data_IF_530003465144
#
_entry.id   IF_530003465144
#
_cell.length_a   1.000
_cell.length_b   1.000
_cell.length_c   1.000
_cell.angle_alpha   90.00
_cell.angle_beta   90.00
_cell.angle_gamma   90.00
#
_symmetry.space_group_name_H-M   'P 1'
#
loop_
_entity.id
_entity.type
_entity.pdbx_description
1 polymer ?
#
# COMPACT_ATOMS: atom_id res chain seq x y z
N UNK A 1 -8.17 25.63 -26.85
CA UNK A 1 -9.31 26.69 -27.21
C UNK A 1 -9.24 27.93 -26.14
N UNK A 2 -9.87 28.80 -26.54
CA UNK A 2 -9.78 30.59 -25.74
C UNK A 2 -11.07 31.19 -26.06
N UNK A 3 -10.92 32.03 -25.25
CA UNK A 3 -12.50 32.85 -25.54
C UNK A 3 -11.26 34.23 -26.56
N UNK A 4 -12.26 34.37 -27.83
CA UNK A 4 -11.46 35.35 -28.95
C UNK A 4 -12.14 36.23 -28.51
N UNK A 5 -13.77 36.25 -28.74
CA UNK A 5 -14.64 37.40 -28.36
C UNK A 5 -16.10 37.07 -27.25
N UNK A 6 -16.46 37.78 -26.57
CA UNK A 6 -17.50 37.16 -25.84
C UNK A 6 -18.74 38.49 -25.74
N UNK A 7 -19.76 38.30 -26.53
CA UNK A 7 -20.73 39.00 -26.05
C UNK A 7 -21.83 39.03 -25.52
N UNK A 8 -22.23 39.38 -24.48
CA UNK A 8 -23.79 38.66 -23.27
C UNK A 8 -24.22 40.39 -23.61
N UNK A 9 -26.07 40.05 -23.69
CA UNK A 9 -26.85 41.22 -23.59
C UNK A 9 -28.21 40.42 -22.26
N UNK A 10 -28.50 41.46 -21.59
CA UNK A 10 -29.47 41.32 -20.86
C UNK A 10 -29.20 39.83 -19.81
N UNK A 11 -27.96 39.81 -19.53
CA UNK A 11 -27.64 38.55 -18.63
C UNK A 11 -27.76 39.00 -17.22
N UNK A 12 -28.60 38.67 -16.43
CA UNK A 12 -28.02 39.19 -15.00
C UNK A 12 -28.57 40.84 -14.79
N UNK A 13 -27.14 41.58 -14.14
CA UNK A 13 -26.85 42.87 -14.55
C UNK A 13 -26.46 43.36 -15.97
N UNK A 14 -26.29 43.09 -17.05
CA UNK A 14 -25.91 43.42 -18.37
C UNK A 14 -26.51 44.07 -18.95
N UNK A 15 -26.63 45.15 -19.23
CA UNK A 15 -27.01 45.48 -20.84
C UNK A 15 -26.55 45.43 -22.17
N UNK A 16 -25.16 45.38 -22.14
CA UNK A 16 -25.19 44.65 -23.46
C UNK A 16 -23.49 44.86 -23.02
N UNK A 17 -22.37 44.12 -23.45
CA UNK A 17 -20.98 44.20 -23.19
C UNK A 17 -20.38 43.11 -24.54
N UNK A 18 -19.54 43.33 -24.96
CA UNK A 18 -18.65 42.33 -25.83
C UNK A 18 -17.30 43.02 -25.60
N UNK A 19 -16.57 42.11 -25.26
CA UNK A 19 -15.33 41.73 -24.87
C UNK A 19 -14.67 40.80 -25.63
N UNK A 20 -12.93 41.52 -26.51
CA UNK A 20 -12.18 40.85 -26.84
C UNK A 20 -10.39 41.03 -26.47
N UNK A 21 -10.45 39.88 -25.76
CA UNK A 21 -9.71 39.58 -24.62
C UNK A 21 -8.19 40.09 -25.71
N UNK A 22 -7.52 41.11 -24.51
CA UNK A 22 -5.87 40.94 -25.28
C UNK A 22 -4.66 40.16 -24.13
N UNK A 23 -4.39 39.12 -24.72
CA UNK A 23 -3.35 38.03 -23.90
C UNK A 23 -4.20 37.21 -22.94
N UNK A 24 -3.54 36.69 -22.14
CA UNK A 24 -4.05 35.42 -21.66
C UNK A 24 -4.80 35.66 -19.86
N UNK A 25 -4.67 37.37 -19.52
CA UNK A 25 -5.37 37.61 -18.34
C UNK A 25 -6.32 38.70 -18.74
N UNK A 26 -7.46 38.41 -18.21
CA UNK A 26 -8.82 39.41 -18.65
C UNK A 26 -8.85 39.54 -16.88
N UNK A 27 -8.92 40.69 -16.21
CA UNK A 27 -9.27 41.48 -15.74
C UNK A 27 -10.55 42.62 -15.69
N UNK A 28 -11.46 41.64 -15.11
CA UNK A 28 -13.07 42.58 -14.84
C UNK A 28 -12.92 43.50 -13.56
N UNK A 29 -12.97 44.84 -13.76
CA UNK A 29 -13.23 45.40 -12.58
C UNK A 29 -14.37 46.14 -12.56
N UNK A 30 -14.43 46.98 -11.91
CA UNK A 30 -15.92 47.82 -11.47
C UNK A 30 -16.43 47.80 -9.95
N UNK A 31 -17.21 48.46 -9.71
CA UNK A 31 -17.69 48.26 -7.88
C UNK A 31 -19.19 46.85 -8.03
N UNK A 32 -18.92 47.02 -6.84
CA UNK A 32 -19.87 45.88 -6.36
C UNK A 32 -21.28 46.08 -7.09
N UNK A 33 -22.28 44.83 -7.24
CA UNK A 33 -23.33 45.10 -7.93
C UNK A 33 -23.54 45.43 -9.69
N UNK A 34 -22.27 46.17 -9.99
CA UNK A 34 -22.39 46.69 -11.44
C UNK A 34 -21.84 45.70 -12.79
N UNK A 35 -22.06 44.51 -12.25
CA UNK A 35 -22.20 43.29 -13.42
C UNK A 35 -21.02 42.45 -13.54
N UNK A 36 -19.92 42.83 -12.72
CA UNK A 36 -18.44 42.04 -13.41
C UNK A 36 -18.80 40.34 -13.09
N UNK A 37 -19.45 39.65 -12.04
CA UNK A 37 -19.76 38.40 -12.15
C UNK A 37 -20.72 38.00 -13.11
N UNK A 38 -21.47 39.08 -13.38
CA UNK A 38 -22.34 38.55 -14.68
C UNK A 38 -21.69 38.20 -16.09
N UNK A 39 -20.58 39.01 -16.38
CA UNK A 39 -19.81 39.08 -17.56
C UNK A 39 -19.11 36.99 -17.11
N UNK A 40 -18.39 36.52 -15.95
CA UNK A 40 -18.52 35.55 -16.05
C UNK A 40 -19.03 34.43 -15.39
N UNK A 41 -20.40 34.83 -15.58
CA UNK A 41 -21.55 33.81 -15.70
C UNK A 41 -22.00 33.79 -16.94
N UNK A 42 -22.01 34.46 -17.87
CA UNK A 42 -22.18 35.04 -19.20
C UNK A 42 -21.41 33.78 -20.19
N UNK A 43 -19.87 33.55 -19.84
CA UNK A 43 -19.41 32.19 -19.95
C UNK A 43 -19.87 31.46 -19.39
N UNK A 44 -19.69 31.24 -18.25
CA UNK A 44 -19.82 29.59 -18.06
C UNK A 44 -21.59 29.25 -18.45
N UNK A 45 -22.84 30.00 -18.45
CA UNK A 45 -23.83 29.59 -18.92
C UNK A 45 -24.03 29.32 -20.55
N UNK A 46 -23.00 30.14 -21.74
CA UNK A 46 -22.47 29.92 -22.82
C UNK A 46 -22.25 28.06 -22.94
N UNK A 47 -21.42 27.68 -22.15
CA UNK A 47 -20.87 26.78 -22.63
C UNK A 47 -21.32 25.75 -21.59
N UNK A 48 -22.01 26.22 -19.86
CA UNK A 48 -22.45 24.68 -18.95
C UNK A 48 -23.78 24.74 -19.35
N UNK A 49 -24.61 25.08 -20.11
CA UNK A 49 -26.03 24.98 -20.62
C UNK A 49 -27.16 25.40 -19.62
N UNK A 50 -28.60 24.49 -19.46
CA UNK A 50 -29.42 25.18 -18.06
C UNK A 50 -29.12 25.03 -17.36
N UNK A 51 -28.18 23.94 -16.53
CA UNK A 51 -27.77 23.81 -15.05
C UNK A 51 -26.41 25.17 -14.70
N UNK A 52 -26.03 25.26 -15.53
CA UNK A 52 -25.16 26.76 -15.60
C UNK A 52 -26.24 28.00 -14.97
N UNK A 53 -27.08 27.94 -15.83
CA UNK A 53 -28.58 29.56 -15.93
C UNK A 53 -29.04 30.22 -14.14
N UNK A 54 -28.68 29.25 -13.11
CA UNK A 54 -29.58 29.69 -11.84
C UNK A 54 -31.06 30.26 -12.38
N UNK A 55 -31.49 30.57 -10.89
CA UNK A 55 -32.54 30.78 -10.94
C UNK A 55 -33.70 31.95 -11.98
N UNK A 56 -32.56 32.81 -12.09
CA UNK A 56 -32.99 34.57 -12.63
C UNK A 56 -31.54 34.67 -13.87
N UNK A 57 -32.03 34.31 -14.85
CA UNK A 57 -30.87 35.00 -15.73
C UNK A 57 -30.83 35.71 -16.75
N UNK A 58 -31.96 35.90 -17.15
CA UNK A 58 -32.41 37.08 -17.60
C UNK A 58 -32.37 38.70 -16.21
N UNK A 59 -31.85 39.62 -17.31
CA UNK A 59 -32.04 41.09 -16.93
C UNK A 59 -33.79 41.34 -16.39
N UNK A 60 -33.95 41.84 -14.98
CA UNK A 60 -35.33 42.41 -15.06
C UNK A 60 -35.73 43.36 -15.90
N UNK A 61 -37.01 43.05 -16.66
CA UNK A 61 -37.50 43.85 -17.68
C UNK A 61 -37.37 43.23 -19.27
N UNK A 62 -36.24 42.42 -19.24
CA UNK A 62 -36.48 41.88 -20.47
C UNK A 62 -36.82 40.67 -20.77
N UNK A 63 -36.64 40.70 -22.10
CA UNK A 63 -37.84 39.60 -22.89
C UNK A 63 -36.94 38.34 -23.04
N UNK A 64 -35.67 38.61 -23.37
CA UNK A 64 -34.21 37.44 -23.50
C UNK A 64 -33.43 38.20 -22.85
N UNK A 65 -32.43 36.64 -22.24
CA UNK A 65 -30.67 37.43 -22.64
C UNK A 65 -30.06 36.33 -23.50
N UNK A 66 -28.79 37.18 -24.43
CA UNK A 66 -28.02 36.35 -25.63
C UNK A 66 -27.24 36.45 -25.42
N UNK A 67 -26.18 35.60 -25.20
CA UNK A 67 -24.56 35.47 -25.30
C UNK A 67 -24.50 34.79 -26.58
N UNK A 68 -23.02 35.29 -26.96
CA UNK A 68 -22.10 35.09 -28.45
C UNK A 68 -20.25 34.68 -27.60
N UNK A 69 -20.35 32.95 -27.68
CA UNK A 69 -18.81 33.11 -27.47
C UNK A 69 -18.45 32.48 -28.39
N UNK A 70 -17.04 33.12 -28.84
CA UNK A 70 -16.18 32.80 -29.65
C UNK A 70 -15.16 32.68 -29.45
N UNK A 71 -14.67 31.13 -29.58
CA UNK A 71 -14.11 30.22 -29.02
C UNK A 71 -12.35 29.92 -29.71
N UNK A 72 -13.13 30.72 -30.78
CA UNK A 72 -11.81 30.96 -32.23
C UNK A 72 -12.09 29.70 -32.88
N UNK A 73 -12.36 28.79 -32.53
CA UNK A 73 -12.68 27.04 -33.77
C UNK A 73 -13.81 27.10 -33.57
N UNK A 74 -15.05 27.51 -32.58
CA UNK A 74 -16.17 27.41 -32.30
C UNK A 74 -16.61 28.90 -31.90
N UNK A 75 -18.01 29.09 -32.75
CA UNK A 75 -19.15 29.94 -32.10
C UNK A 75 -20.22 29.35 -31.62
N UNK A 76 -20.11 29.91 -30.32
CA UNK A 76 -21.20 29.18 -29.37
C UNK A 76 -22.24 30.70 -29.26
N UNK A 77 -23.56 30.51 -29.48
CA UNK A 77 -24.50 31.52 -29.28
C UNK A 77 -25.67 30.73 -28.50
N UNK A 78 -26.29 31.36 -27.23
CA UNK A 78 -27.18 30.96 -26.17
C UNK A 78 -28.39 31.71 -26.13
N UNK A 79 -29.51 31.72 -26.36
CA UNK A 79 -30.27 32.74 -26.11
C UNK A 79 -31.36 31.81 -24.72
N UNK A 80 -31.56 32.91 -24.14
CA UNK A 80 -32.27 32.43 -22.34
C UNK A 80 -33.39 33.05 -22.45
N UNK A 81 -34.57 32.76 -22.07
CA UNK A 81 -36.14 32.89 -21.93
C UNK A 81 -36.28 33.02 -20.23
N UNK A 82 -37.14 34.60 -19.92
CA UNK A 82 -36.95 34.49 -18.67
C UNK A 82 -38.02 33.31 -17.55
N UNK A 83 -38.59 32.09 -18.78
CA UNK A 83 -38.93 31.05 -18.16
C UNK A 83 -38.04 29.81 -17.85
N UNK A 84 -36.41 30.10 -18.27
CA UNK A 84 -35.54 29.45 -18.22
C UNK A 84 -35.26 28.48 -19.05
N UNK A 85 -36.20 28.36 -20.24
CA UNK A 85 -35.92 27.87 -21.59
C UNK A 85 -34.63 28.26 -22.26
N UNK A 86 -33.82 27.58 -22.47
CA UNK A 86 -32.93 27.94 -23.60
C UNK A 86 -32.56 27.23 -24.98
N UNK A 87 -32.02 27.48 -25.91
CA UNK A 87 -31.61 27.74 -27.06
C UNK A 87 -29.97 27.87 -27.46
N UNK A 88 -29.28 26.59 -27.57
CA UNK A 88 -28.14 27.06 -28.17
C UNK A 88 -27.89 26.61 -29.74
N UNK A 89 -27.23 27.34 -30.00
CA UNK A 89 -26.32 26.89 -30.97
C UNK A 89 -24.88 27.38 -31.64
N UNK A 90 -24.42 26.07 -31.82
CA UNK A 90 -22.83 26.35 -32.01
C UNK A 90 -22.03 26.07 -33.46
N UNK A 91 -21.65 26.80 -34.00
CA UNK A 91 -20.91 27.13 -35.55
C UNK A 91 -19.48 26.47 -35.27
N UNK A 92 -18.86 26.10 -36.39
CA UNK A 92 -17.46 25.60 -36.58
C UNK A 92 -16.94 26.99 -37.08
N UNK A 93 -15.40 27.33 -37.43
CA UNK A 93 -15.34 28.32 -38.31
C UNK A 93 -15.69 28.37 -39.94
N UNK A 94 -16.16 27.15 -40.41
CA UNK A 94 -16.91 26.92 -41.73
C UNK A 94 -18.06 27.22 -41.65
N UNK A 95 -18.98 27.81 -40.38
CA UNK A 95 -20.36 27.84 -40.60
C UNK A 95 -21.12 26.53 -39.96
N UNK A 96 -20.66 25.52 -40.11
CA UNK A 96 -21.69 24.37 -40.19
C UNK A 96 -21.93 23.92 -38.26
N UNK A 97 -23.25 23.94 -38.52
CA UNK A 97 -23.93 23.98 -37.33
C UNK A 97 -23.77 22.57 -36.68
N UNK A 98 -23.89 21.94 -35.17
CA UNK A 98 -23.75 20.92 -34.63
C UNK A 98 -25.11 20.42 -34.40
N UNK A 99 -25.52 19.52 -34.61
CA UNK A 99 -26.80 18.42 -34.54
C UNK A 99 -27.13 18.63 -32.68
N UNK A 100 -25.98 17.96 -32.16
CA UNK A 100 -26.04 17.89 -30.45
C UNK A 100 -25.59 19.14 -29.71
N UNK A 101 -25.25 20.26 -29.95
CA UNK A 101 -24.54 21.04 -29.79
C UNK A 101 -24.28 21.39 -27.91
N UNK A 102 -25.05 20.81 -27.68
CA UNK A 102 -24.99 20.90 -25.50
C UNK A 102 -24.26 19.51 -25.33
N UNK A 103 -23.99 18.52 -25.72
CA UNK A 103 -23.57 17.26 -25.61
C UNK A 103 -22.02 17.73 -25.83
N UNK A 104 -21.64 18.07 -26.92
CA UNK A 104 -20.46 18.56 -27.30
C UNK A 104 -19.81 19.93 -26.38
N UNK A 105 -20.33 20.69 -25.67
CA UNK A 105 -20.36 21.55 -24.66
C UNK A 105 -20.01 20.72 -23.70
N UNK A 106 -20.88 19.92 -23.32
CA UNK A 106 -20.57 19.30 -21.58
C UNK A 106 -19.02 18.30 -22.20
N UNK A 107 -19.03 17.25 -23.13
CA UNK A 107 -17.73 16.93 -23.44
C UNK A 107 -16.43 18.31 -22.69
N UNK A 108 -16.70 19.39 -23.50
CA UNK A 108 -15.56 20.33 -23.52
C UNK A 108 -15.50 21.06 -22.40
N UNK A 109 -16.46 21.60 -21.88
CA UNK A 109 -16.44 22.24 -20.45
C UNK A 109 -16.67 21.48 -19.17
N UNK A 110 -16.95 19.90 -19.05
CA UNK A 110 -17.33 19.14 -18.07
C UNK A 110 -16.38 19.71 -16.37
N UNK A 111 -15.34 20.13 -16.85
CA UNK A 111 -14.51 21.03 -15.49
C UNK A 111 -14.40 22.43 -15.52
N UNK A 112 -15.20 22.94 -16.27
CA UNK A 112 -15.52 24.77 -16.35
C UNK A 112 -15.45 25.58 -15.07
N UNK A 113 -16.42 24.46 -14.38
CA UNK A 113 -16.93 25.17 -12.75
C UNK A 113 -15.80 25.85 -11.96
N UNK A 114 -14.79 24.82 -12.20
CA UNK A 114 -13.49 24.69 -11.69
C UNK A 114 -12.64 26.29 -10.83
N UNK A 115 -12.82 27.12 -9.76
CA UNK A 115 -12.46 27.86 -9.35
C UNK A 115 -11.27 28.04 -8.55
N UNK A 116 -9.99 28.31 -9.01
CA UNK A 116 -8.59 27.90 -8.03
C UNK A 116 -8.85 28.40 -6.70
N UNK A 117 -9.31 30.12 -6.75
CA UNK A 117 -9.54 30.11 -4.99
C UNK A 117 -10.36 29.41 -4.56
N UNK A 118 -11.79 29.07 -4.99
CA UNK A 118 -12.59 27.96 -4.13
C UNK A 118 -11.72 27.00 -4.04
N UNK A 119 -11.35 25.69 -4.94
CA UNK A 119 -10.44 24.61 -4.32
C UNK A 119 -8.90 24.92 -3.64
N UNK A 120 -8.60 26.34 -3.39
CA UNK A 120 -7.53 26.74 -2.37
C UNK A 120 -8.41 26.38 -1.23
N UNK A 121 -9.31 26.60 -1.26
CA UNK A 121 -10.52 27.34 0.37
C UNK A 121 -11.10 25.63 0.75
N UNK A 122 -11.01 24.31 -0.13
CA UNK A 122 -11.47 23.18 0.24
C UNK A 122 -10.90 23.01 1.61
N UNK A 123 -11.51 21.59 1.91
CA UNK A 123 -11.13 20.62 2.92
C UNK A 123 -10.04 19.84 2.22
N UNK A 124 -9.21 19.81 3.45
CA UNK A 124 -7.73 18.52 2.83
C UNK A 124 -7.84 17.58 2.03
N UNK A 125 -9.41 16.70 2.36
CA UNK A 125 -10.02 15.26 1.84
C UNK A 125 -10.34 15.96 0.47
N UNK A 126 -11.13 17.07 0.61
CA UNK A 126 -11.93 17.27 -1.14
C UNK A 126 -10.62 17.36 -2.18
N UNK A 127 -10.20 18.32 -1.85
CA UNK A 127 -8.63 18.73 -2.28
C UNK A 127 -8.02 17.24 -3.04
N UNK A 128 -7.56 16.33 -1.92
CA UNK A 128 -6.74 15.08 -2.21
C UNK A 128 -7.70 14.16 -3.27
N UNK A 129 -9.22 14.15 -3.37
CA UNK A 129 -9.63 13.25 -4.18
C UNK A 129 -9.91 14.19 -5.01
N UNK A 130 -9.82 15.21 -5.25
CA UNK A 130 -9.79 16.03 -6.95
C UNK A 130 -8.30 15.71 -7.90
N UNK A 131 -7.56 15.98 -7.14
CA UNK A 131 -5.90 15.72 -7.11
C UNK A 131 -5.86 14.10 -7.65
N UNK A 132 -6.52 13.44 -6.91
CA UNK A 132 -5.94 11.60 -7.28
C UNK A 132 -7.03 11.52 -8.57
N UNK A 133 -8.15 12.29 -8.85
CA UNK A 133 -9.13 12.31 -9.80
C UNK A 133 -8.61 12.44 -10.96
N UNK A 134 -7.76 13.64 -10.92
CA UNK A 134 -7.00 14.37 -12.25
C UNK A 134 -5.78 13.26 -12.55
N UNK A 135 -5.21 13.17 -11.91
CA UNK A 135 -3.87 12.13 -12.26
C UNK A 135 -4.46 10.74 -12.33
N UNK A 136 -5.49 10.48 -12.36
CA UNK A 136 -5.76 8.50 -12.21
C UNK A 136 -5.65 7.58 -11.32
N UNK A 137 -4.34 8.51 -9.90
CA UNK A 137 -4.26 7.37 -9.41
C UNK A 137 -5.36 7.52 -8.15
N UNK A 138 -5.95 5.57 -7.80
CA UNK A 138 -6.50 5.49 -6.59
C UNK A 138 -5.46 4.34 -6.02
N UNK A 139 -5.32 4.53 -4.76
CA UNK A 139 -4.60 3.89 -4.20
C UNK A 139 -5.39 3.02 -2.54
N UNK A 140 -6.82 3.04 -2.79
CA UNK A 140 -7.24 2.72 -1.94
C UNK A 140 -7.37 1.33 -1.55
N UNK A 141 -7.18 0.67 -2.44
CA UNK A 141 -7.51 -0.99 -2.91
C UNK A 141 -5.86 -1.35 -1.87
N UNK A 142 -4.68 -1.15 -2.25
CA UNK A 142 -3.34 -0.87 -1.86
C UNK A 142 -3.63 -0.87 -0.56
N UNK A 143 -4.07 0.58 -0.29
CA UNK A 143 -4.09 1.18 1.43
C UNK A 143 -4.98 -0.24 2.04
N UNK A 144 -6.06 -0.56 1.68
CA UNK A 144 -6.56 -1.64 2.63
C UNK A 144 -5.69 -2.90 2.52
N UNK A 145 -5.38 -3.52 1.70
CA UNK A 145 -4.32 -4.51 1.42
C UNK A 145 -3.10 -4.44 2.28
N UNK A 146 -2.34 -3.31 2.37
CA UNK A 146 -0.91 -2.94 3.14
C UNK A 146 -1.85 -2.90 4.68
N UNK A 147 -2.57 -2.32 4.78
CA UNK A 147 -2.82 -2.30 6.09
C UNK A 147 -3.50 -3.42 6.51
N UNK A 148 -3.57 -4.37 6.42
CA UNK A 148 -4.29 -6.35 6.39
C UNK A 148 -2.72 -6.93 6.69
N UNK A 149 -2.14 -6.90 5.44
CA UNK A 149 -0.72 -7.45 6.15
C UNK A 149 -0.01 -6.85 7.31
N UNK A 150 -0.03 -5.36 7.35
CA UNK A 150 0.69 -4.68 8.21
C UNK A 150 -0.09 -5.68 10.09
N UNK A 151 -1.37 -5.29 9.88
CA UNK A 151 -2.09 -6.07 11.12
C UNK A 151 -1.53 -7.62 11.47
N UNK A 152 -1.61 -8.22 10.47
CA UNK A 152 -1.46 -9.91 10.21
C UNK A 152 0.37 -9.93 10.61
N UNK A 153 1.51 -9.03 10.21
CA UNK A 153 2.71 -8.93 10.49
C UNK A 153 3.13 -8.88 11.84
N UNK A 154 1.69 -7.92 12.56
CA UNK A 154 2.51 -7.39 14.13
C UNK A 154 1.58 -8.62 15.07
N UNK A 155 0.72 -9.55 14.51
CA UNK A 155 -0.08 -10.42 15.27
C UNK A 155 1.37 -12.01 15.14
N UNK A 156 1.92 -12.33 13.84
CA UNK A 156 2.95 -12.96 13.68
C UNK A 156 4.39 -12.60 14.41
N UNK A 157 4.48 -11.43 14.45
CA UNK A 157 6.02 -10.91 15.20
C UNK A 157 5.65 -10.66 16.43
N UNK A 158 4.25 -10.40 17.33
CA UNK A 158 4.21 -11.25 19.23
C UNK A 158 3.82 -12.64 19.45
N UNK A 159 3.58 -13.70 18.32
CA UNK A 159 3.28 -14.90 18.55
C UNK A 159 4.84 -15.48 18.12
N UNK A 160 5.52 -14.96 17.44
CA UNK A 160 7.07 -15.14 17.56
C UNK A 160 8.15 -14.55 18.91
N UNK A 161 7.32 -13.34 19.34
CA UNK A 161 8.28 -12.83 20.26
C UNK A 161 8.14 -13.95 21.61
N UNK A 162 6.51 -14.72 21.78
CA UNK A 162 5.71 -15.76 22.77
C UNK A 162 6.49 -16.59 22.94
N UNK A 163 7.07 -17.30 21.44
CA UNK A 163 7.39 -18.25 21.21
C UNK A 163 9.35 -18.11 21.42
N UNK A 164 9.90 -17.18 21.47
CA UNK A 164 11.68 -16.96 21.49
C UNK A 164 11.71 -16.98 22.99
N UNK A 165 10.47 -16.08 23.96
CA UNK A 165 10.70 -16.27 25.14
C UNK A 165 10.43 -17.65 25.48
N UNK A 166 9.73 -18.41 25.24
CA UNK A 166 9.60 -20.16 25.63
C UNK A 166 10.66 -21.26 25.42
N UNK A 167 11.28 -20.54 24.17
CA UNK A 167 12.48 -21.50 23.91
C UNK A 167 13.78 -20.99 24.83
N UNK A 168 13.80 -19.94 25.58
CA UNK A 168 14.60 -19.19 26.28
C UNK A 168 14.40 -19.70 27.63
N UNK A 169 13.38 -20.35 27.98
CA UNK A 169 13.31 -20.74 29.09
C UNK A 169 13.33 -22.60 29.11
N UNK A 170 13.39 -22.95 27.89
CA UNK A 170 13.40 -24.51 27.90
C UNK A 170 14.79 -24.82 27.61
N UNK A 171 15.52 -26.21 28.62
CA UNK A 171 16.37 -26.51 28.88
C UNK A 171 16.89 -27.82 27.08
N UNK A 172 18.12 -27.37 26.94
CA UNK A 172 18.67 -28.05 25.91
C UNK A 172 20.12 -29.01 26.67
N UNK A 173 19.64 -30.29 26.11
CA UNK A 173 20.75 -31.15 26.22
C UNK A 173 21.30 -31.89 25.46
N UNK A 174 22.70 -31.20 25.54
CA UNK A 174 23.69 -31.54 23.98
C UNK A 174 24.03 -33.04 24.17
N UNK A 175 24.12 -33.75 25.54
CA UNK A 175 24.89 -34.75 25.10
C UNK A 175 23.79 -36.06 25.06
N UNK A 176 22.64 -36.07 25.29
CA UNK A 176 21.16 -36.69 25.14
C UNK A 176 21.03 -36.95 23.19
N UNK A 177 21.44 -38.56 23.47
CA UNK A 177 21.17 -39.33 22.13
C UNK A 177 19.77 -38.53 21.23
N UNK A 178 19.69 -39.09 20.11
CA UNK A 178 18.29 -38.39 19.11
C UNK A 178 17.18 -39.39 19.55
N UNK A 179 17.66 -40.66 19.57
CA UNK A 179 16.01 -41.58 19.84
C UNK A 179 16.48 -41.73 21.25
N UNK A 180 15.20 -42.41 21.77
CA UNK A 180 15.07 -42.94 23.11
C UNK A 180 15.72 -44.60 23.44
N UNK A 181 16.78 -44.44 24.25
CA UNK A 181 16.93 -45.97 25.15
C UNK A 181 15.88 -46.74 25.13
N UNK A 182 15.95 -48.04 24.20
CA UNK A 182 15.16 -48.77 24.51
C UNK A 182 15.06 -49.54 25.88
N UNK A 183 14.34 -49.41 26.67
CA UNK A 183 14.52 -50.44 28.15
C UNK A 183 13.95 -51.60 28.05
N UNK A 184 13.02 -51.99 26.88
CA UNK A 184 12.32 -53.27 26.65
C UNK A 184 13.46 -54.19 25.61
N UNK A 185 14.58 -53.11 24.97
CA UNK A 185 15.70 -54.08 24.16
C UNK A 185 16.33 -54.30 25.21
N UNK A 186 16.96 -53.07 26.15
CA UNK A 186 18.20 -53.80 27.47
C UNK A 186 17.50 -54.53 28.21
N UNK A 187 16.33 -54.88 28.59
CA UNK A 187 15.88 -55.91 29.12
C UNK A 187 16.13 -57.35 28.73
N UNK A 188 15.61 -57.25 27.68
CA UNK A 188 16.12 -59.03 26.52
C UNK A 188 17.42 -59.29 26.72
N UNK A 189 18.27 -57.98 26.40
CA UNK A 189 19.69 -58.50 26.19
C UNK A 189 20.50 -58.94 27.57
N UNK A 190 19.59 -58.06 29.08
CA UNK A 190 20.18 -58.42 30.17
C UNK A 190 20.31 -60.10 30.29
N UNK A 191 18.75 -60.20 30.18
CA UNK A 191 18.19 -61.62 30.64
C UNK A 191 18.77 -62.43 29.95
N UNK A 192 19.21 -62.52 28.55
CA UNK A 192 20.08 -63.10 27.71
C UNK A 192 21.73 -63.54 27.93
N UNK A 193 21.78 -62.52 28.49
CA UNK A 193 23.35 -62.41 29.38
C UNK A 193 23.50 -63.10 30.83
N UNK A 194 22.61 -62.96 31.50
CA UNK A 194 22.36 -63.81 32.56
C UNK A 194 22.31 -64.88 32.60
N UNK A 195 21.56 -65.31 31.34
CA UNK A 195 21.40 -67.00 31.33
C UNK A 195 22.86 -67.62 30.84
N UNK A 196 22.95 -66.80 29.85
CA UNK A 196 24.41 -67.17 29.26
C UNK A 196 25.44 -67.47 30.78
N UNK A 197 25.54 -66.52 31.44
CA UNK A 197 26.57 -66.26 32.51
C UNK A 197 26.09 -67.58 33.49
N UNK A 198 24.72 -68.01 33.75
CA UNK A 198 24.35 -68.93 34.15
C UNK A 198 24.44 -70.49 33.65
N UNK A 199 24.61 -70.42 32.93
CA UNK A 199 25.03 -71.77 31.90
C UNK A 199 26.63 -72.04 32.06
N UNK A 200 27.58 -70.99 31.55
CA UNK A 200 28.51 -70.92 32.22
C UNK A 200 29.21 -71.17 33.51
N UNK A 201 28.37 -70.97 34.60
CA UNK A 201 29.25 -71.04 35.82
C UNK A 201 28.47 -72.75 36.41
N UNK A 202 27.37 -73.26 35.75
CA UNK A 202 27.11 -74.96 35.80
C UNK A 202 28.28 -75.41 34.93
N UNK A 203 28.69 -74.90 33.70
CA UNK A 203 29.89 -75.40 33.42
C UNK A 203 31.25 -75.66 34.14
N UNK A 204 31.60 -74.73 34.68
CA UNK A 204 32.47 -74.54 35.96
C UNK A 204 32.82 -75.24 36.92
N UNK A 205 31.33 -75.59 37.33
CA UNK A 205 31.08 -76.28 38.97
C UNK A 205 30.71 -77.65 38.49
N UNK A 206 30.45 -78.46 37.42
CA UNK A 206 30.75 -79.29 36.57
C UNK A 206 32.41 -79.95 36.31
N UNK A 207 33.32 -78.64 35.97
CA UNK A 207 34.28 -78.98 35.47
C UNK A 207 35.45 -79.61 37.18
N UNK A 208 35.18 -78.12 37.99
CA UNK A 208 35.35 -78.33 39.38
C UNK A 208 35.51 -79.76 40.56
N UNK A 209 33.70 -80.18 40.10
CA UNK A 209 33.56 -81.49 40.84
C UNK A 209 34.07 -82.90 39.68
N UNK A 210 34.76 -82.39 38.27
CA UNK A 210 35.47 -83.70 38.15
C UNK A 210 37.08 -83.61 38.47
N UNK A 211 37.19 -82.09 38.31
CA UNK A 211 38.53 -82.57 38.61
C UNK A 211 38.91 -82.73 40.22
N UNK A 212 38.05 -82.66 40.97
CA UNK A 212 37.95 -83.28 42.99
C UNK A 212 37.86 -84.79 42.89
N UNK A 213 36.74 -84.80 41.95
CA UNK A 213 36.88 -86.36 41.35
C UNK A 213 38.12 -87.18 40.97
N UNK A 214 38.74 -86.56 40.04
CA UNK A 214 40.37 -87.01 39.25
C UNK A 214 41.00 -87.21 40.63
N UNK A 215 41.03 -85.86 41.47
CA UNK A 215 42.17 -86.29 42.69
C UNK A 215 41.73 -87.27 43.77
N UNK A 216 40.42 -88.00 43.87
CA UNK A 216 40.09 -88.77 44.54
C UNK A 216 40.30 -90.40 44.01
N UNK A 217 39.88 -90.28 42.63
CA UNK A 217 40.02 -91.21 41.47
C UNK A 217 41.84 -92.17 41.44
N UNK A 218 42.37 -90.90 41.77
CA UNK A 218 43.96 -90.38 41.44
C UNK A 218 44.91 -91.76 42.76
N UNK A 219 44.10 -91.57 44.00
CA UNK A 219 43.98 -92.03 44.96
C UNK A 219 43.77 -93.67 45.57
N UNK A 220 42.98 -94.33 44.33
CA UNK A 220 42.13 -95.22 44.08
C UNK A 220 42.66 -96.23 43.02
N UNK A 221 43.62 -95.58 42.19
CA UNK A 221 44.47 -95.89 40.95
C UNK A 221 45.74 -96.90 41.77
N UNK A 222 46.13 -96.67 42.99
CA UNK A 222 47.28 -97.35 43.53
C UNK A 222 46.82 -98.57 43.71
N UNK A 223 45.66 -99.19 44.11
CA UNK A 223 45.07 -100.55 44.00
C UNK A 223 44.58 -101.22 42.84
N UNK A 224 43.80 -100.38 41.54
CA UNK A 224 43.29 -100.38 39.94
C UNK A 224 44.39 -100.84 39.39
N UNK A 225 46.05 -100.12 39.71
CA UNK A 225 46.93 -100.62 38.23
C UNK A 225 47.16 -101.51 37.77
N UNK A 226 46.47 -103.01 38.73
CA UNK A 226 46.61 -104.30 37.84
C UNK A 226 45.33 -104.66 36.78
N UNK A 227 44.28 -103.73 36.66
CA UNK A 227 43.50 -103.82 35.80
C UNK A 227 42.97 -102.65 34.71
N UNK A 228 43.93 -102.03 34.13
CA UNK A 228 43.79 -100.58 33.67
C UNK A 228 44.86 -100.60 31.84
N UNK A 229 44.06 -101.40 31.17
CA UNK A 229 44.49 -101.75 30.02
C UNK A 229 43.52 -101.13 28.64
N UNK A 230 42.30 -101.32 29.23
CA UNK A 230 41.25 -101.18 28.51
C UNK A 230 40.52 -99.88 27.90
N UNK A 231 40.94 -98.92 29.07
CA UNK A 231 40.04 -97.39 29.21
C UNK A 231 40.74 -96.66 29.27
N UNK A 232 41.92 -96.35 28.67
CA UNK A 232 42.89 -94.95 27.93
C UNK A 232 42.39 -94.07 27.24
N UNK A 233 41.22 -94.15 26.91
CA UNK A 233 40.85 -93.51 25.14
C UNK A 233 39.96 -92.55 25.28
N UNK A 234 39.27 -92.35 26.61
CA UNK A 234 38.22 -90.86 26.69
C UNK A 234 38.60 -89.85 27.23
N UNK A 235 39.63 -89.41 27.57
CA UNK A 235 40.30 -88.04 28.12
C UNK A 235 40.60 -87.23 27.28
N UNK A 236 40.71 -87.40 26.21
CA UNK A 236 41.11 -86.18 25.65
C UNK A 236 40.22 -84.67 24.88
N UNK A 237 39.22 -84.36 25.69
CA UNK A 237 37.93 -83.65 25.91
C UNK A 237 37.74 -82.03 26.54
N UNK A 238 38.19 -81.90 27.48
CA UNK A 238 37.48 -81.57 28.76
C UNK A 238 38.34 -80.22 29.35
N UNK A 239 39.73 -79.86 28.29
CA UNK A 239 40.76 -78.56 28.84
C UNK A 239 40.46 -77.71 28.42
N UNK A 240 39.64 -77.75 26.59
CA UNK A 240 39.72 -76.49 25.82
C UNK A 240 38.34 -75.58 25.94
N UNK A 241 37.22 -76.75 26.48
CA UNK A 241 35.67 -76.11 27.20
C UNK A 241 36.82 -75.29 27.70
N UNK A 242 37.44 -74.70 28.61
CA UNK A 242 37.37 -73.74 30.05
C UNK A 242 37.84 -72.24 29.20
N UNK A 243 38.58 -72.21 28.06
CA UNK A 243 39.05 -71.16 27.53
C UNK A 243 38.03 -70.06 26.55
N UNK A 244 37.24 -70.79 25.97
CA UNK A 244 36.63 -70.21 25.50
C UNK A 244 35.29 -69.15 26.13
N UNK A 245 35.08 -69.63 27.05
CA UNK A 245 34.10 -69.37 27.77
C UNK A 245 34.41 -67.64 28.32
N UNK A 246 33.31 -67.11 27.65
CA UNK A 246 33.59 -65.27 27.85
C UNK A 246 32.34 -65.04 28.59
N UNK A 247 32.53 -64.21 29.83
CA UNK A 247 31.22 -63.83 30.12
C UNK A 247 30.83 -62.55 30.01
N UNK A 248 29.74 -61.88 30.03
CA UNK A 248 28.72 -60.76 29.21
C UNK A 248 29.10 -60.15 30.60
N UNK A 249 29.29 -58.75 30.15
CA UNK A 249 29.85 -57.67 31.25
C UNK A 249 28.11 -57.01 31.62
N UNK A 250 27.42 -57.65 32.27
CA UNK A 250 26.09 -57.41 32.60
C UNK A 250 25.96 -55.99 33.44
N UNK A 251 27.41 -55.42 34.24
CA UNK A 251 27.00 -54.45 34.46
C UNK A 251 26.83 -53.08 33.83
N UNK A 252 27.53 -53.30 32.58
CA UNK A 252 26.94 -51.94 31.98
C UNK A 252 25.67 -52.04 31.04
N UNK A 253 25.09 -53.08 31.34
CA UNK A 253 23.74 -53.25 30.89
C UNK A 253 22.96 -52.16 31.66
N UNK A 254 23.21 -53.36 33.07
CA UNK A 254 22.18 -52.82 34.28
C UNK A 254 22.72 -51.05 33.95
N UNK A 255 23.85 -50.33 34.22
CA UNK A 255 23.98 -48.86 34.31
C UNK A 255 22.84 -48.08 32.94
N UNK A 256 22.67 -48.64 31.99
CA UNK A 256 22.07 -48.31 30.85
C UNK A 256 20.90 -48.44 31.05
N UNK A 257 20.38 -49.37 31.55
CA UNK A 257 19.25 -49.48 32.35
C UNK A 257 18.90 -48.13 32.81
N UNK A 258 19.83 -48.22 34.42
CA UNK A 258 18.97 -47.49 35.64
C UNK A 258 19.06 -45.55 34.65
N UNK A 259 20.17 -45.88 33.72
CA UNK A 259 20.49 -44.11 33.33
C UNK A 259 19.28 -43.94 32.24
N UNK A 260 18.54 -44.76 31.68
CA UNK A 260 17.47 -44.83 30.40
C UNK A 260 16.23 -43.97 30.72
N UNK A 261 15.85 -43.86 31.99
CA UNK A 261 14.93 -42.86 31.86
C UNK A 261 15.17 -41.06 31.57
N UNK A 262 16.56 -40.97 33.04
CA UNK A 262 16.73 -39.86 32.96
C UNK A 262 17.51 -39.32 31.15
N UNK A 263 17.66 -40.14 30.34
CA UNK A 263 18.18 -40.15 28.84
C UNK A 263 16.61 -39.80 28.59
N UNK A 264 15.83 -40.56 28.36
CA UNK A 264 14.66 -40.67 28.14
C UNK A 264 13.73 -39.20 27.98
N UNK A 265 13.86 -39.12 29.69
CA UNK A 265 13.55 -37.28 29.61
C UNK A 265 14.29 -36.24 29.03
N UNK A 266 15.80 -36.20 28.53
CA UNK A 266 16.45 -35.54 27.87
C UNK A 266 16.23 -35.58 26.54
N UNK A 267 15.65 -36.64 26.17
CA UNK A 267 15.65 -36.68 24.70
C UNK A 267 14.26 -35.98 24.21
N UNK A 268 13.09 -35.98 25.32
CA UNK A 268 11.86 -35.80 25.17
C UNK A 268 11.88 -34.04 25.04
N UNK A 269 12.73 -33.93 26.14
CA UNK A 269 13.09 -32.23 26.54
C UNK A 269 13.42 -31.35 24.82
N UNK A 270 14.44 -32.94 24.57
CA UNK A 270 15.25 -32.09 23.19
C UNK A 270 13.98 -31.93 22.31
N UNK A 271 13.42 -32.89 21.93
CA UNK A 271 12.68 -32.97 20.84
C UNK A 271 11.18 -31.76 20.70
N UNK A 272 11.09 -31.55 22.26
CA UNK A 272 10.20 -30.60 22.17
C UNK A 272 11.28 -29.33 22.11
N UNK A 273 11.78 -28.74 22.53
CA UNK A 273 13.07 -27.86 22.00
C UNK A 273 12.93 -27.74 20.22
N UNK A 274 13.06 -28.87 19.81
CA UNK A 274 13.23 -28.55 18.19
C UNK A 274 11.70 -28.48 17.66
N UNK A 275 10.75 -28.87 17.91
CA UNK A 275 9.49 -28.79 17.48
C UNK A 275 9.56 -26.87 17.61
N UNK A 276 9.17 -26.31 18.70
CA UNK A 276 9.07 -25.02 19.27
C UNK A 276 10.38 -24.40 18.45
N UNK A 277 11.30 -24.81 18.14
CA UNK A 277 12.13 -24.28 17.11
C UNK A 277 11.97 -23.83 15.86
N UNK A 278 11.26 -25.24 15.00
CA UNK A 278 10.74 -24.91 14.38
C UNK A 278 9.85 -24.16 14.09
N UNK A 279 8.79 -24.10 14.76
CA UNK A 279 7.58 -23.13 14.64
C UNK A 279 8.35 -21.77 14.98
N UNK A 280 8.76 -21.52 14.97
CA UNK A 280 9.46 -20.05 15.28
C UNK A 280 10.14 -19.64 14.09
N UNK A 281 10.89 -20.42 13.99
CA UNK A 281 11.48 -19.88 12.10
C UNK A 281 10.15 -20.35 11.05
N UNK A 282 9.33 -21.41 10.90
CA UNK A 282 8.03 -20.93 10.53
C UNK A 282 7.47 -19.40 10.78
N UNK A 283 7.55 -18.63 11.62
CA UNK A 283 6.45 -17.69 12.43
C UNK A 283 8.11 -16.38 11.54
N UNK A 284 9.21 -16.90 11.73
CA UNK A 284 9.77 -15.64 11.19
C UNK A 284 10.36 -15.72 9.59
N UNK A 285 9.72 -16.76 8.72
CA UNK A 285 9.73 -17.03 7.53
C UNK A 285 8.51 -16.27 6.89
N UNK A 286 7.23 -16.29 7.75
CA UNK A 286 5.58 -15.42 7.79
C UNK A 286 6.09 -14.00 7.53
N UNK A 287 6.53 -13.81 8.87
CA UNK A 287 7.22 -12.47 9.15
C UNK A 287 8.16 -11.85 8.03
N UNK A 288 8.24 -12.47 7.26
CA UNK A 288 9.82 -11.52 6.41
C UNK A 288 9.00 -11.80 4.97
N UNK A 289 8.09 -12.89 4.73
CA UNK A 289 7.56 -12.51 3.84
C UNK A 289 5.95 -11.44 3.47
N UNK A 290 5.72 -11.14 4.47
CA UNK A 290 4.51 -10.08 5.07
C UNK A 290 5.04 -8.98 4.46
N UNK A 291 6.43 -8.40 5.12
CA UNK A 291 7.35 -7.25 4.95
C UNK A 291 7.68 -7.05 3.66
N UNK A 292 8.09 -8.28 3.01
CA UNK A 292 8.36 -8.59 1.49
C UNK A 292 6.83 -8.00 0.73
N UNK A 293 6.24 -8.45 0.97
CA UNK A 293 4.85 -7.93 0.24
C UNK A 293 4.28 -6.55 0.79
N UNK A 294 4.46 -5.98 1.83
CA UNK A 294 4.04 -4.70 2.36
C UNK A 294 5.44 -3.78 1.49
N UNK A 295 6.56 -4.07 1.28
CA UNK A 295 7.69 -3.53 0.94
C UNK A 295 7.47 -3.19 -0.91
N UNK A 296 6.60 -4.40 -1.36
CA UNK A 296 6.26 -4.53 -2.50
C UNK A 296 4.97 -3.38 -3.09
N UNK A 297 3.79 -3.64 -2.14
CA UNK A 297 2.77 -2.52 -2.07
C UNK A 297 3.15 -1.00 -2.47
N UNK A 298 4.05 -0.72 -1.44
CA UNK A 298 4.85 0.37 -1.23
C UNK A 298 5.50 1.08 -2.54
N UNK A 299 6.30 0.16 -2.70
CA UNK A 299 7.43 0.30 -3.84
C UNK A 299 6.38 0.79 -5.33
N UNK A 300 4.68 -0.15 -5.54
CA UNK A 300 3.89 0.06 -6.60
C UNK A 300 3.32 1.09 -6.30
N UNK A 301 2.95 1.68 -5.18
CA UNK A 301 2.27 3.00 -5.21
C UNK A 301 3.43 4.07 -5.56
N UNK A 302 4.56 4.02 -4.93
CA UNK A 302 6.00 5.23 -5.22
C UNK A 302 5.95 5.08 -6.60
N UNK A 303 5.86 3.94 -7.88
CA UNK A 303 6.28 3.56 -8.66
C UNK A 303 5.03 4.36 -9.83
N UNK A 304 3.96 3.91 -9.15
CA UNK A 304 2.49 5.21 -9.69
C UNK A 304 2.80 6.36 -9.52
N UNK A 305 3.02 7.39 -8.56
CA UNK A 305 3.14 8.30 -8.09
C UNK A 305 4.51 8.88 -9.05
N UNK A 306 5.60 8.21 -9.12
CA UNK A 306 6.50 8.61 -10.05
C UNK A 306 6.56 9.26 -11.45
N UNK A 307 5.60 7.73 -12.19
CA UNK A 307 4.98 7.37 -13.58
C UNK A 307 4.18 8.42 -13.91
N UNK A 308 3.16 9.04 -12.69
CA UNK A 308 1.54 9.99 -12.88
C UNK A 308 2.74 11.37 -13.55
N UNK A 309 1.46 12.09 -14.35
CA UNK A 309 1.71 13.56 -14.43
C UNK A 309 0.96 14.80 -14.26
N UNK A 310 1.89 15.46 -12.68
CA UNK A 310 1.42 16.24 -11.85
C UNK A 310 1.03 17.67 -13.13
N UNK A 311 0.09 18.08 -12.25
CA UNK A 311 -0.12 19.33 -13.16
C UNK A 311 0.84 20.55 -12.98
N UNK A 312 1.32 20.44 -11.89
CA UNK A 312 2.76 21.44 -11.92
C UNK A 312 3.79 20.46 -10.66
N UNK A 313 5.03 21.12 -10.86
CA UNK A 313 6.13 20.59 -10.62
C UNK A 313 6.31 20.63 -8.94
N UNK A 314 6.75 19.72 -8.41
CA UNK A 314 6.83 19.61 -6.89
C UNK A 314 5.59 19.13 -6.27
N UNK A 315 4.36 19.58 -6.93
CA UNK A 315 2.76 18.90 -6.60
C UNK A 315 2.84 17.12 -6.06
N UNK A 316 2.31 16.49 -5.02
CA UNK A 316 2.35 15.50 -5.01
C UNK A 316 1.13 15.30 -3.62
N UNK A 317 1.14 13.76 -3.11
CA UNK A 317 0.05 13.80 -1.89
C UNK A 317 0.36 12.39 -1.13
N UNK A 318 -0.29 12.25 -0.08
CA UNK A 318 0.46 11.05 0.62
C UNK A 318 -1.04 11.22 1.88
N UNK A 319 -1.25 10.19 2.43
CA UNK A 319 -2.16 10.11 3.50
C UNK A 319 -2.50 11.54 4.27
N UNK A 320 -2.28 12.38 4.64
CA UNK A 320 -2.84 13.22 5.36
C UNK A 320 -3.25 14.43 4.31
N UNK A 321 -2.95 14.34 2.68
CA UNK A 321 -3.53 15.65 1.86
C UNK A 321 -2.47 15.51 0.81
N UNK A 322 -3.40 16.79 -0.18
CA UNK A 322 -2.33 17.45 -0.76
C UNK A 322 -0.75 18.24 -0.24
N UNK A 323 0.08 17.92 -1.00
CA UNK A 323 1.65 18.06 -0.24
C UNK A 323 2.50 18.79 -1.92
N UNK A 324 2.82 20.27 -1.84
CA UNK A 324 3.70 21.07 -2.70
C UNK A 324 4.81 21.40 -2.15
N UNK A 325 5.57 20.90 -2.76
CA UNK A 325 7.28 21.28 -2.55
C UNK A 325 7.72 20.58 -1.10
N UNK A 326 7.02 19.77 -0.54
CA UNK A 326 7.58 18.68 0.85
C UNK A 326 6.77 19.71 2.07
N UNK A 327 5.45 20.67 1.90
CA UNK A 327 5.05 21.07 2.63
C UNK A 327 3.44 20.53 2.04
N UNK A 328 2.78 20.29 3.42
CA UNK A 328 1.04 20.67 3.38
C UNK A 328 0.24 21.61 2.64
N UNK A 329 -0.12 21.10 1.27
CA UNK A 329 -0.69 22.09 0.87
C UNK A 329 -1.51 23.39 1.42
N UNK A 330 -1.94 23.23 2.41
CA UNK A 330 -2.95 23.98 3.50
C UNK A 330 -2.10 25.09 3.99
N UNK A 331 -1.19 24.80 4.40
CA UNK A 331 0.41 25.56 5.23
C UNK A 331 0.91 26.40 3.68
N UNK A 332 0.88 26.05 2.68
CA UNK A 332 1.40 26.82 1.87
C UNK A 332 1.14 28.78 1.79
N UNK A 333 1.95 29.07 0.98
CA UNK A 333 1.73 30.46 1.14
C UNK A 333 0.62 30.78 0.38
N UNK A 334 -0.42 31.99 0.33
CA UNK A 334 -1.38 32.27 -0.51
C UNK A 334 -1.04 32.44 -1.73
N UNK A 335 -0.09 32.63 -2.19
CA UNK A 335 0.33 32.59 -3.73
C UNK A 335 0.82 31.27 -4.37
N UNK A 336 1.46 30.58 -3.51
CA UNK A 336 2.03 29.10 -3.81
C UNK A 336 0.32 28.33 -4.18
N UNK A 337 -0.73 28.68 -3.06
CA UNK A 337 -1.84 28.09 -2.98
C UNK A 337 -2.82 28.21 -4.48
N UNK A 338 -2.77 29.73 -4.95
CA UNK A 338 -3.30 29.85 -6.00
C UNK A 338 -2.78 29.25 -7.18
N UNK A 339 -1.21 29.40 -7.67
CA UNK A 339 -0.37 29.00 -8.46
C UNK A 339 -0.62 27.31 -8.58
N UNK A 340 -0.57 26.74 -8.05
CA UNK A 340 -1.20 25.13 -7.59
C UNK A 340 -2.38 25.00 -8.01
N UNK A 341 -3.43 25.77 -7.58
CA UNK A 341 -5.02 25.21 -7.85
C UNK A 341 -5.50 26.25 -9.52
N UNK A 342 -4.59 26.98 -9.80
CA UNK A 342 -4.85 27.77 -10.85
C UNK A 342 -4.23 26.47 -11.98
N UNK A 343 -2.80 25.69 -11.89
CA UNK A 343 -2.02 24.44 -12.51
C UNK A 343 -3.11 23.57 -12.63
N UNK A 344 -4.15 23.30 -11.07
CA UNK A 344 -4.55 22.15 -11.71
C UNK A 344 -5.98 22.18 -12.36
N UNK A 345 -6.67 23.48 -12.16
CA UNK A 345 -7.86 23.92 -13.00
C UNK A 345 -7.79 23.93 -14.53
N UNK A 346 -6.24 24.50 -15.11
CA UNK A 346 -5.70 24.70 -16.34
C UNK A 346 -5.61 22.65 -17.18
N UNK A 347 -5.11 21.91 -15.95
CA UNK A 347 -4.86 20.06 -16.47
C UNK A 347 -6.52 20.06 -16.08
N UNK A 348 -6.91 20.14 -15.37
CA UNK A 348 -8.76 19.66 -15.47
C UNK A 348 -9.79 20.35 -16.66
N UNK A 349 -8.78 21.20 -17.58
CA UNK A 349 -10.11 21.70 -18.97
C UNK A 349 -8.80 21.63 -20.04
N UNK A 350 -8.16 20.49 -20.40
CA UNK A 350 -6.96 20.46 -21.63
C UNK A 350 -7.33 21.17 -22.39
N UNK A 351 -8.95 20.92 -22.99
CA UNK A 351 -9.05 21.27 -24.70
C UNK A 351 -9.46 22.74 -24.79
N UNK A 352 -10.44 23.36 -23.51
CA UNK A 352 -10.71 24.92 -22.68
C UNK A 352 -10.35 24.85 -22.25
N UNK A 353 -8.67 25.74 -21.93
CA UNK A 353 -8.39 26.42 -21.11
C UNK A 353 -8.20 27.52 -20.94
N UNK A 354 -9.56 27.83 -20.32
CA UNK A 354 -10.46 28.95 -19.67
C UNK A 354 -10.33 28.73 -18.23
N UNK A 355 -10.09 29.48 -17.41
CA UNK A 355 -10.66 29.71 -16.09
C UNK A 355 -10.70 30.75 -15.27
N UNK A 356 -12.40 30.46 -14.80
CA UNK A 356 -12.92 31.67 -14.40
C UNK A 356 -12.70 31.93 -12.49
N UNK A 357 -12.34 32.96 -12.25
CA UNK A 357 -11.72 33.57 -10.79
C UNK A 357 -12.80 34.36 -10.36
N UNK A 358 -13.39 33.76 -9.45
CA UNK A 358 -14.71 35.04 -8.76
C UNK A 358 -13.72 35.12 -7.65
N UNK A 359 -14.40 36.58 -7.27
CA UNK A 359 -13.71 37.55 -6.04
C UNK A 359 -12.42 37.37 -5.93
N UNK A 360 -11.86 38.03 -7.04
CA UNK A 360 -9.88 38.34 -7.49
C UNK A 360 -10.19 39.15 -5.84
N UNK A 361 -10.54 40.01 -5.85
CA UNK A 361 -10.01 41.08 -5.04
C UNK A 361 -9.12 41.07 -3.30
N UNK A 362 -9.17 39.38 -3.53
CA UNK A 362 -8.03 39.38 -2.47
C UNK A 362 -6.55 39.54 -3.45
N UNK A 363 -6.34 38.94 -4.53
CA UNK A 363 -4.83 38.96 -5.06
C UNK A 363 -4.45 40.05 -5.60
N UNK A 364 -3.23 40.33 -4.70
CA UNK A 364 -2.89 41.94 -4.76
C UNK A 364 -1.60 41.86 -5.64
N UNK A 365 -1.00 42.86 -6.39
CA UNK A 365 -0.70 43.16 -8.01
C UNK A 365 0.41 42.08 -8.46
N UNK A 366 1.42 41.48 -7.22
CA UNK A 366 2.45 40.52 -7.46
C UNK A 366 1.31 39.05 -7.66
N UNK A 367 0.55 38.65 -6.99
CA UNK A 367 -0.44 37.40 -7.23
C UNK A 367 -1.01 37.60 -8.51
N UNK A 368 -1.82 39.00 -9.30
CA UNK A 368 -1.70 38.98 -10.48
C UNK A 368 -0.78 38.63 -11.64
N UNK A 369 -0.21 39.33 -11.62
CA UNK A 369 1.19 39.05 -12.23
C UNK A 369 1.51 37.61 -11.94
N UNK A 370 1.58 37.16 -11.02
CA UNK A 370 1.88 35.78 -11.26
C UNK A 370 0.77 34.94 -11.97
N UNK A 371 -0.66 35.03 -11.56
CA UNK A 371 -1.72 34.39 -12.48
C UNK A 371 -1.32 35.05 -13.88
N UNK A 372 -1.19 36.12 -14.31
CA UNK A 372 -0.67 36.43 -15.95
C UNK A 372 0.17 35.18 -16.29
N UNK A 373 1.33 35.14 -15.52
CA UNK A 373 2.28 34.68 -16.34
C UNK A 373 2.24 32.80 -16.43
N UNK A 374 1.30 32.60 -15.40
CA UNK A 374 1.44 31.11 -15.31
C UNK A 374 -0.05 30.86 -16.32
N UNK A 375 -0.88 31.65 -16.83
CA UNK A 375 -1.94 31.52 -17.77
C UNK A 375 -1.00 31.75 -19.07
N UNK A 376 -0.13 32.51 -19.40
CA UNK A 376 0.26 32.66 -20.20
C UNK A 376 1.33 31.62 -20.74
N UNK A 377 2.24 30.75 -20.00
CA UNK A 377 3.40 29.61 -20.05
C UNK A 377 2.36 28.56 -20.10
N UNK A 378 0.74 28.51 -19.33
CA UNK A 378 0.48 27.10 -19.85
C UNK A 378 -0.34 27.47 -21.39
N UNK A 379 -0.51 28.31 -22.01
CA UNK A 379 -0.94 28.71 -22.70
C UNK A 379 -2.90 28.59 -22.66
N UNK A 380 -3.15 29.36 -21.47
CA UNK A 380 -4.36 29.15 -20.86
C UNK A 380 -4.96 30.68 -20.94
N UNK A 381 -6.25 31.40 -20.55
CA UNK A 381 -6.72 32.37 -20.83
C UNK A 381 -7.62 32.05 -19.18
N UNK A 382 -7.28 33.25 -18.38
CA UNK A 382 -7.89 33.91 -17.07
C UNK A 382 -8.95 34.85 -16.41
N UNK A 383 -9.42 34.60 -16.65
CA UNK A 383 -10.83 35.91 -16.26
C UNK A 383 -11.27 36.10 -14.70
N UNK A 384 -10.62 37.25 -14.42
CA UNK A 384 -11.03 37.12 -13.38
C UNK A 384 -11.68 38.89 -12.77
N UNK A 385 -12.80 38.43 -11.61
CA UNK A 385 -13.28 39.29 -11.57
C UNK A 385 -12.49 40.35 -10.65
N UNK A 386 -12.91 41.80 -10.11
CA UNK A 386 -12.15 42.39 -9.17
C UNK A 386 -13.23 43.71 -8.61
N UNK A 387 -12.95 43.83 -7.42
CA UNK A 387 -13.56 45.33 -7.26
C UNK A 387 -12.52 46.51 -7.23
N UNK A 388 -11.92 46.99 -8.19
CA UNK A 388 -11.44 48.20 -8.72
C UNK A 388 -11.39 48.32 -9.87
N UNK A 389 -10.83 50.07 -9.97
CA UNK A 389 -10.64 50.39 -11.04
C UNK A 389 -9.45 50.70 -11.75
N UNK A 390 -8.50 49.98 -10.68
CA UNK A 390 -7.53 51.11 -10.98
C UNK A 390 -6.82 50.32 -12.77
N UNK A 391 -5.35 50.23 -13.06
CA UNK A 391 -4.79 50.43 -14.36
C UNK A 391 -4.78 48.46 -14.77
N UNK A 392 -4.33 47.68 -13.42
CA UNK A 392 -4.45 45.92 -13.78
C UNK A 392 -6.02 45.89 -14.64
N UNK A 393 -7.22 46.29 -14.69
CA UNK A 393 -8.74 46.21 -14.83
C UNK A 393 -8.25 46.23 -16.25
N UNK A 394 -8.33 44.91 -16.91
CA UNK A 394 -8.37 45.06 -19.01
C UNK A 394 -9.69 45.52 -19.26
N UNK A 395 -10.86 45.35 -18.55
CA UNK A 395 -12.43 45.99 -18.68
C UNK A 395 -13.04 46.54 -17.63
N UNK A 396 -13.56 47.79 -17.46
CA UNK A 396 -14.19 48.06 -16.19
C UNK A 396 -15.96 48.39 -16.35
N UNK A 397 -16.66 47.96 -15.58
CA UNK A 397 -18.21 47.40 -15.76
C UNK A 397 -18.58 48.31 -14.97
N UNK A 398 -19.55 49.57 -15.13
CA UNK A 398 -20.76 50.34 -14.56
C UNK A 398 -22.01 50.04 -15.28
N UNK A 399 -22.75 50.14 -14.60
CA UNK A 399 -24.70 49.81 -14.77
C UNK A 399 -24.33 48.76 -15.99
N UNK A 400 -23.85 47.81 -15.54
CA UNK A 400 -24.22 46.53 -16.83
C UNK A 400 -23.08 46.92 -17.84
N UNK A 401 -22.48 47.71 -18.28
CA UNK A 401 -21.80 48.65 -19.80
C UNK A 401 -20.20 48.41 -19.38
N UNK A 402 -20.02 48.13 -20.34
CA UNK A 402 -17.91 48.71 -20.43
C UNK A 402 -18.09 50.47 -20.38
N UNK A 403 -17.23 50.75 -19.33
CA UNK A 403 -17.03 52.22 -19.50
C UNK A 403 -15.83 52.05 -20.36
N UNK A 404 -14.93 51.04 -19.54
CA UNK A 404 -13.34 51.06 -19.99
C UNK A 404 -12.98 49.85 -20.40
N UNK A 405 -12.34 50.06 -21.76
CA UNK A 405 -11.34 48.57 -22.36
C UNK A 405 -10.54 49.06 -22.59
N UNK A 406 -9.34 48.85 -22.20
CA UNK A 406 -7.69 49.09 -21.84
C UNK A 406 -7.60 47.69 -23.07
N UNK A 407 -6.61 48.43 -24.08
CA UNK A 407 -5.97 47.62 -25.00
C UNK A 407 -4.27 47.28 -24.60
#
# INVERSE_FOLDING_TARGET
MKIVNLESQNVKRLKAVSISPQGNSVVIGGDNAQGKSSVLDSIFMALGGKSAQGQRPVRDGEEKATIKCDLGELMVTRTISPDGKTTVKVKNAEGATFSSPQAMLDALSSKLTFDPLAFASEKPGAQLETLKSLVGLDFSDLDAERKRLYERRTEINRAGKEKAARLDGMKQHLDAPTEPVSVSGLMTELSGAESQNASNDRKRKEAEERVERIATLKEEIEVLTKKLADVEQEHEGSAEALSSLVDIDTQAIRDKIAQADTINANVRENAAYAEEKSTLEELRVESKALTDAINNIDKQKADAMAAAEFPVDGLSFDESGVIYNGVPFSQGSSAERLLVSLHMGIAMNPELKVLLIRDGSLLDPQSLAMVAKAAEEADAQVWIERVSKGEECSVIIEDGQIIKERQ
#
